data_IF_229413221057
#
_entry.id   IF_229413221057
#
_cell.length_a   1.000
_cell.length_b   1.000
_cell.length_c   1.000
_cell.angle_alpha   90.00
_cell.angle_beta   90.00
_cell.angle_gamma   90.00
#
_symmetry.space_group_name_H-M   'P 1'
#
loop_
_entity.id
_entity.type
_entity.pdbx_description
1 polymer ?
#
# COMPACT_ATOMS: atom_id res chain seq x y z
N UNK A 1 -1.91 15.64 -7.97
CA UNK A 1 -0.75 14.91 -7.78
C UNK A 1 -1.56 13.48 -8.62
N UNK A 2 -0.77 12.84 -9.94
CA UNK A 2 -1.10 12.24 -10.08
C UNK A 2 -0.27 10.85 -10.36
N UNK A 3 -1.14 9.93 -9.96
CA UNK A 3 -0.38 8.48 -10.04
C UNK A 3 -0.77 7.95 -11.64
N UNK A 4 0.81 7.39 -11.79
CA UNK A 4 1.09 7.11 -13.06
C UNK A 4 1.44 5.61 -12.95
N UNK A 5 0.31 4.48 -13.56
CA UNK A 5 0.39 2.77 -13.52
C UNK A 5 1.08 2.24 -14.16
N UNK A 6 1.66 1.17 -13.95
CA UNK A 6 2.38 0.25 -14.70
C UNK A 6 2.30 0.46 -16.40
N UNK A 7 0.97 0.81 -16.81
CA UNK A 7 0.31 0.46 -18.14
C UNK A 7 0.76 1.96 -18.96
N UNK A 8 1.23 2.78 -17.75
CA UNK A 8 1.04 4.87 -17.99
C UNK A 8 -0.09 4.96 -18.35
N UNK A 9 -1.62 4.10 -17.61
CA UNK A 9 -2.78 5.16 -17.10
C UNK A 9 -2.08 6.50 -15.78
N UNK A 10 -3.75 7.26 -16.41
CA UNK A 10 -3.10 8.17 -15.01
C UNK A 10 -4.00 8.11 -14.19
N UNK A 11 -4.01 7.90 -13.03
CA UNK A 11 -5.26 7.79 -11.95
C UNK A 11 -5.10 9.13 -11.17
N UNK A 12 -5.94 10.15 -11.16
CA UNK A 12 -6.21 11.28 -10.33
C UNK A 12 -6.86 10.45 -8.84
N UNK A 13 -6.04 10.68 -8.02
CA UNK A 13 -6.51 10.48 -6.49
C UNK A 13 -7.84 10.96 -6.38
N UNK A 14 -8.43 10.62 -5.20
CA UNK A 14 -10.13 11.43 -4.75
C UNK A 14 -9.81 11.68 -3.70
N UNK A 15 -8.51 11.15 -2.53
CA UNK A 15 -8.23 12.04 -1.89
C UNK A 15 -6.98 11.70 -0.88
N UNK A 16 -6.02 12.31 0.13
CA UNK A 16 -5.06 11.45 0.96
C UNK A 16 -5.96 11.80 2.44
N UNK A 17 -5.15 10.39 2.57
CA UNK A 17 -5.14 10.25 4.49
C UNK A 17 -3.87 9.89 5.06
N UNK A 18 -3.28 11.11 6.05
CA UNK A 18 -2.22 11.02 6.49
C UNK A 18 -2.55 10.47 8.08
N UNK A 19 -0.87 10.41 8.73
CA UNK A 19 -0.51 9.84 10.03
C UNK A 19 -1.97 8.50 10.90
N UNK A 20 -1.96 7.85 9.42
CA UNK A 20 -2.72 6.45 9.89
C UNK A 20 -1.67 5.70 10.57
N UNK A 21 -2.28 4.62 11.53
CA UNK A 21 -1.50 3.97 12.00
C UNK A 21 -2.65 2.10 11.52
N UNK A 22 -1.62 1.92 11.09
CA UNK A 22 -2.28 -0.10 10.23
C UNK A 22 -1.47 -1.11 10.63
N UNK A 23 -2.70 -1.61 11.51
CA UNK A 23 -2.37 -2.58 12.12
C UNK A 23 -2.59 -3.81 11.29
N UNK A 24 -0.92 -4.79 11.25
CA UNK A 24 -1.37 -5.96 10.50
C UNK A 24 -0.55 -6.80 11.68
N UNK A 25 -1.37 -7.78 11.95
CA UNK A 25 -1.45 -8.94 13.12
C UNK A 25 -0.94 -7.97 14.31
N UNK A 26 0.09 -7.67 15.20
CA UNK A 26 0.59 -7.24 16.60
C UNK A 26 1.22 -6.23 15.85
N UNK A 27 1.91 -5.87 14.87
CA UNK A 27 3.03 -4.86 14.28
C UNK A 27 1.66 -3.82 13.81
N UNK A 28 2.03 -2.23 14.24
CA UNK A 28 1.75 -1.05 13.93
C UNK A 28 2.74 -0.11 13.23
N UNK A 29 2.10 0.24 11.87
CA UNK A 29 3.12 0.95 11.46
C UNK A 29 2.22 2.24 10.80
N UNK A 30 2.92 3.73 11.29
CA UNK A 30 2.40 4.82 10.70
C UNK A 30 2.60 4.93 8.77
N UNK A 31 1.51 5.69 8.42
CA UNK A 31 1.28 5.27 6.83
C UNK A 31 0.30 6.59 6.25
N UNK A 32 1.07 6.94 4.97
CA UNK A 32 -0.19 7.78 4.59
C UNK A 32 -0.66 6.89 3.72
N UNK A 33 -1.96 7.57 2.98
CA UNK A 33 -2.67 6.53 2.03
C UNK A 33 -2.71 7.79 0.79
N UNK A 34 -2.99 7.17 -0.40
CA UNK A 34 -3.74 8.01 -1.61
C UNK A 34 -4.92 7.25 -1.76
N UNK A 35 -6.16 8.23 -1.50
CA UNK A 35 -7.46 7.57 -2.23
C UNK A 35 -8.06 7.39 -3.24
N UNK A 36 -7.77 6.41 -3.84
CA UNK A 36 -8.07 6.32 -5.55
C UNK A 36 -9.50 5.53 -5.77
N UNK A 37 -10.32 6.40 -6.74
CA UNK A 37 -11.71 5.78 -6.80
C UNK A 37 -11.19 4.68 -8.37
N UNK A 38 -11.69 3.52 -8.60
CA UNK A 38 -11.53 2.27 -9.48
C UNK A 38 -12.93 1.89 -9.95
N UNK A 39 -13.16 1.83 -11.46
CA UNK A 39 -14.14 1.07 -11.56
C UNK A 39 -14.31 -0.01 -11.39
N UNK A 40 -13.56 -0.84 -11.68
CA UNK A 40 -13.18 -2.47 -11.09
C UNK A 40 -12.76 -3.05 -10.16
N UNK A 41 -13.55 -4.01 -9.30
CA UNK A 41 -13.53 -4.91 -8.41
C UNK A 41 -13.00 -4.35 -6.89
N UNK A 42 -14.39 -4.67 -6.30
CA UNK A 42 -14.53 -4.44 -4.66
C UNK A 42 -13.89 -4.82 -3.57
N UNK A 43 -12.62 -6.39 -4.43
CA UNK A 43 -12.19 -7.44 -3.88
C UNK A 43 -10.59 -6.48 -3.63
N UNK A 44 -10.34 -5.56 -3.99
CA UNK A 44 -9.36 -5.10 -3.53
C UNK A 44 -8.80 -3.66 -3.09
N UNK A 45 -8.85 -4.11 -1.52
CA UNK A 45 -9.18 -2.50 -0.50
C UNK A 45 -7.86 -1.70 -0.31
N UNK A 46 -6.65 -2.67 -0.49
CA UNK A 46 -5.72 -1.97 -0.11
C UNK A 46 -4.58 -2.21 -0.88
N UNK A 47 -3.10 -1.19 -1.30
CA UNK A 47 -2.38 -1.69 -2.01
C UNK A 47 -0.95 -1.13 -1.45
N UNK A 48 -0.14 -1.80 -1.30
CA UNK A 48 1.00 -1.63 -0.61
C UNK A 48 2.40 -0.83 -1.19
N UNK A 49 2.16 0.16 -1.31
CA UNK A 49 2.93 1.31 -1.88
C UNK A 49 4.79 0.66 -1.53
N UNK A 50 5.37 0.85 -2.40
CA UNK A 50 7.60 0.71 -2.38
C UNK A 50 7.53 1.20 -0.81
N UNK A 51 7.48 2.69 -0.77
CA UNK A 51 7.23 3.25 0.23
C UNK A 51 6.76 2.57 1.59
N UNK A 52 6.26 2.12 2.15
CA UNK A 52 5.51 0.93 3.01
C UNK A 52 6.42 0.37 3.38
N UNK A 53 6.97 -0.87 2.11
CA UNK A 53 7.61 -1.89 2.29
C UNK A 53 9.02 -1.58 2.64
N UNK A 54 9.23 -0.25 2.04
CA UNK A 54 10.52 -0.27 2.27
C UNK A 54 10.90 -0.05 4.15
N UNK A 55 9.14 0.93 4.69
CA UNK A 55 9.25 1.54 6.14
C UNK A 55 9.34 -0.02 6.96
N UNK A 56 8.63 -0.81 6.41
CA UNK A 56 8.15 -2.30 7.34
C UNK A 56 9.69 -2.89 7.31
N UNK A 57 10.89 -2.88 6.05
CA UNK A 57 11.72 -3.95 5.82
C UNK A 57 11.21 -5.24 5.23
N UNK A 58 10.20 -4.72 4.55
CA UNK A 58 9.39 -5.98 3.83
C UNK A 58 10.83 -7.46 3.32
N UNK A 59 9.89 -8.16 4.08
CA UNK A 59 10.39 -9.16 3.09
C UNK A 59 9.29 -10.48 2.38
N UNK A 60 9.62 -9.82 0.57
CA UNK A 60 8.74 -10.94 0.16
C UNK A 60 9.30 -12.08 -1.00
N UNK A 61 8.86 -13.38 -0.17
CA UNK A 61 9.04 -14.79 -0.59
C UNK A 61 8.03 -14.87 -1.76
N UNK A 62 8.70 -15.37 -3.08
CA UNK A 62 7.32 -15.19 -4.14
C UNK A 62 7.16 -16.34 -4.10
N UNK A 63 8.14 -17.68 -3.35
CA UNK A 63 7.72 -19.12 -3.59
C UNK A 63 7.14 -19.47 -2.21
N UNK A 64 7.20 -19.00 -1.59
CA UNK A 64 6.54 -19.21 -0.34
C UNK A 64 5.16 -18.29 -0.51
N UNK A 65 4.90 -17.36 -1.04
CA UNK A 65 3.93 -16.62 -1.18
C UNK A 65 3.28 -15.45 0.31
N UNK A 66 4.45 -15.56 0.82
CA UNK A 66 4.71 -14.57 1.90
C UNK A 66 5.15 -13.59 2.37
N UNK A 67 4.62 -12.36 2.53
CA UNK A 67 5.14 -10.92 2.91
C UNK A 67 5.63 -10.92 4.79
N UNK A 68 6.85 -10.93 5.07
CA UNK A 68 7.26 -10.64 5.92
C UNK A 68 7.35 -9.21 6.42
N UNK A 69 7.01 -8.31 7.37
CA UNK A 69 7.22 -7.63 7.92
C UNK A 69 8.11 -7.10 9.25
N UNK A 70 8.47 -6.35 9.48
CA UNK A 70 9.25 -5.89 10.35
C UNK A 70 9.66 -4.76 11.07
N UNK A 71 9.54 -4.63 12.35
CA UNK A 71 9.53 -3.24 13.17
C UNK A 71 10.80 -2.51 12.95
N UNK A 72 10.97 -1.42 12.46
CA UNK A 72 12.43 -0.49 12.45
C UNK A 72 13.15 -0.72 13.96
#
# INVERSE_FOLDING_TARGET
>A
MDIILADQSILKPSGEIKDVIVKIKDLGFPVDFVIVDIEEDADILIILGRPFLATSRAVIDMEKEELTLRMG
#
